data_IF_073238387684
#
_entry.id   IF_073238387684
#
_cell.length_a   1.000
_cell.length_b   1.000
_cell.length_c   1.000
_cell.angle_alpha   90.00
_cell.angle_beta   90.00
_cell.angle_gamma   90.00
#
_symmetry.space_group_name_H-M   'P 1'
#
loop_
_entity.id
_entity.type
_entity.pdbx_description
1 polymer ?
#
# COMPACT_ATOMS: atom_id res chain seq x y z
N UNK A 1 3.56 -10.32 -3.02
CA UNK A 1 2.45 -10.41 -4.41
C UNK A 1 2.76 -9.09 -5.36
N UNK A 2 2.83 -9.74 -6.56
CA UNK A 2 2.36 -7.88 -7.83
C UNK A 2 1.41 -7.53 -7.81
N UNK A 3 1.67 -6.20 -8.02
CA UNK A 3 0.09 -5.36 -8.19
C UNK A 3 0.45 -5.05 -9.57
N UNK A 4 -0.67 -5.00 -10.37
CA UNK A 4 -1.08 -3.98 -11.49
C UNK A 4 -1.10 -2.74 -11.26
N UNK A 5 -0.83 -1.92 -11.56
CA UNK A 5 -1.26 -0.26 -11.47
C UNK A 5 -1.37 0.23 -13.02
N UNK A 6 -3.07 0.38 -12.89
CA UNK A 6 -3.75 1.01 -13.84
C UNK A 6 -4.03 2.35 -13.72
N UNK A 7 -3.05 3.27 -14.86
CA UNK A 7 -3.72 4.76 -14.96
C UNK A 7 -4.80 5.16 -15.47
N UNK A 8 -5.59 5.88 -15.09
CA UNK A 8 -7.28 6.64 -15.17
C UNK A 8 -6.61 7.91 -15.33
N UNK A 9 -7.07 8.09 -17.09
CA UNK A 9 -7.31 9.69 -17.16
C UNK A 9 -8.33 10.09 -17.50
N UNK A 10 -9.23 10.87 -17.57
CA UNK A 10 -10.75 11.37 -17.32
C UNK A 10 -11.85 10.86 -17.18
N UNK A 11 -11.22 9.69 -16.75
CA UNK A 11 -12.17 8.65 -16.07
C UNK A 11 -11.82 7.29 -17.07
N UNK A 12 -11.07 6.97 -18.13
CA UNK A 12 -10.97 5.85 -18.80
C UNK A 12 -9.57 5.51 -18.36
N UNK A 13 -9.18 4.10 -18.78
CA UNK A 13 -8.08 3.27 -18.95
C UNK A 13 -7.38 3.59 -19.85
N UNK A 14 -5.82 4.04 -19.12
CA UNK A 14 -5.19 4.70 -20.61
C UNK A 14 -3.43 3.70 -20.39
N UNK A 15 -3.41 3.52 -19.39
CA UNK A 15 -1.59 2.56 -18.96
C UNK A 15 -1.98 1.37 -18.29
N UNK A 16 -1.98 0.14 -18.33
CA UNK A 16 -1.37 -0.81 -17.41
C UNK A 16 0.11 -0.86 -17.12
N UNK A 17 0.49 -1.06 -15.97
CA UNK A 17 1.96 -1.23 -15.40
C UNK A 17 1.69 -2.11 -14.88
N UNK A 18 1.83 -3.54 -15.15
CA UNK A 18 1.85 -4.80 -14.30
C UNK A 18 1.89 -6.13 -15.03
N UNK A 19 1.96 -7.41 -14.39
CA UNK A 19 2.41 -8.64 -14.67
C UNK A 19 0.99 -9.78 -15.09
N UNK A 20 0.72 -10.26 -15.59
CA UNK A 20 -0.65 -11.54 -15.76
C UNK A 20 -1.30 -10.29 -16.56
N UNK A 21 -1.32 -9.58 -17.69
CA UNK A 21 -2.04 -9.05 -18.40
C UNK A 21 -2.51 -10.11 -19.26
N UNK A 22 -4.31 -9.46 -19.40
CA UNK A 22 -5.05 -10.62 -20.76
C UNK A 22 -5.82 -9.51 -22.04
N UNK A 23 -6.36 -8.25 -20.99
CA UNK A 23 -6.81 -7.13 -22.18
C UNK A 23 -6.98 -6.16 -21.63
N UNK A 24 -6.72 -5.39 -22.68
CA UNK A 24 -6.83 -3.75 -22.81
C UNK A 24 -7.84 -3.26 -23.47
N UNK A 25 -8.95 -2.23 -23.67
CA UNK A 25 -9.70 -0.97 -23.61
C UNK A 25 -9.78 -0.30 -22.94
N UNK A 26 -9.86 0.96 -23.78
CA UNK A 26 -10.63 2.14 -22.60
C UNK A 26 -11.34 2.40 -21.61
N UNK A 27 -11.99 1.40 -21.65
CA UNK A 27 -13.04 1.16 -20.80
C UNK A 27 -13.45 -0.44 -20.37
N UNK A 28 -12.50 -1.19 -20.53
CA UNK A 28 -12.66 -2.74 -19.63
C UNK A 28 -10.75 -3.11 -19.99
N UNK A 29 -10.82 -3.76 -18.60
CA UNK A 29 -9.02 -4.32 -18.31
C UNK A 29 -9.26 -5.44 -17.83
N UNK A 30 -8.67 -6.64 -18.11
CA UNK A 30 -8.67 -8.02 -17.40
C UNK A 30 -6.93 -8.24 -17.02
N UNK A 31 -6.60 -8.00 -16.07
CA UNK A 31 -5.52 -8.16 -15.26
C UNK A 31 -5.31 -8.96 -14.01
N UNK A 32 -4.21 -9.36 -13.87
CA UNK A 32 -3.99 -10.18 -12.07
C UNK A 32 -4.99 -10.87 -12.23
N UNK A 33 -6.00 -11.47 -12.79
CA UNK A 33 -7.47 -11.71 -12.10
C UNK A 33 -8.45 -11.04 -12.16
N UNK A 34 -8.73 -9.92 -12.05
CA UNK A 34 -9.45 -9.10 -12.16
C UNK A 34 -10.04 -8.70 -13.21
N UNK A 35 -11.40 -8.46 -13.37
CA UNK A 35 -11.80 -7.96 -14.99
C UNK A 35 -12.46 -6.46 -13.99
N UNK A 36 -12.04 -5.40 -14.98
CA UNK A 36 -12.64 -4.32 -14.27
C UNK A 36 -12.77 -3.59 -15.86
N UNK A 37 -14.23 -2.58 -15.48
CA UNK A 37 -15.36 -1.91 -16.26
C UNK A 37 -15.42 -0.55 -15.82
N UNK A 38 -14.88 0.48 -16.61
CA UNK A 38 -15.64 1.82 -16.71
C UNK A 38 -17.23 1.60 -17.04
N UNK A 39 -18.01 2.21 -16.20
CA UNK A 39 -19.34 2.54 -15.99
C UNK A 39 -19.82 3.64 -17.12
N UNK A 40 -21.29 3.88 -17.58
CA UNK A 40 -21.54 5.26 -18.23
C UNK A 40 -21.68 6.53 -17.22
N UNK A 41 -21.76 6.01 -16.02
CA UNK A 41 -21.84 7.02 -14.69
C UNK A 41 -20.64 7.14 -14.28
N UNK A 42 -19.89 6.89 -14.70
CA UNK A 42 -17.64 7.26 -14.75
C UNK A 42 -17.73 6.06 -13.39
N UNK A 43 -18.21 5.66 -12.60
CA UNK A 43 -17.64 4.36 -11.79
C UNK A 43 -16.84 3.58 -12.37
N UNK A 44 -15.96 2.86 -11.93
CA UNK A 44 -15.04 1.87 -12.28
C UNK A 44 -15.05 0.56 -11.27
N UNK A 45 -15.50 -0.55 -11.68
CA UNK A 45 -16.22 -1.70 -11.26
C UNK A 45 -15.18 -2.53 -11.36
N UNK A 46 -14.61 -3.41 -10.79
CA UNK A 46 -13.62 -4.18 -10.25
C UNK A 46 -13.76 -5.50 -10.39
N UNK A 47 -14.05 -7.02 -10.55
CA UNK A 47 -14.23 -8.13 -9.70
C UNK A 47 -13.21 -8.85 -10.13
N UNK A 48 -13.03 -9.77 -9.19
CA UNK A 48 -12.38 -10.79 -9.16
C UNK A 48 -13.41 -12.18 -8.70
N UNK A 49 -13.36 -13.42 -9.39
CA UNK A 49 -13.57 -14.59 -8.75
C UNK A 49 -12.84 -15.55 -9.11
N UNK A 50 -12.93 -16.42 -7.91
CA UNK A 50 -12.21 -18.05 -8.10
C UNK A 50 -12.80 -19.22 -7.33
N UNK A 51 -12.80 -20.19 -8.25
CA UNK A 51 -13.19 -20.95 -7.41
C UNK A 51 -12.10 -21.77 -6.18
N UNK A 52 -12.74 -21.99 -5.00
CA UNK A 52 -11.87 -22.76 -3.98
C UNK A 52 -12.49 -23.72 -3.50
N UNK A 53 -12.21 -24.59 -2.02
CA UNK A 53 -12.25 -26.11 -1.89
C UNK A 53 -14.34 -25.83 -1.43
N UNK A 54 -14.68 -24.79 -0.86
CA UNK A 54 -15.84 -23.97 -0.42
C UNK A 54 -16.74 -23.78 -1.36
N UNK A 55 -16.27 -23.59 -2.02
CA UNK A 55 -17.28 -22.58 -3.38
C UNK A 55 -16.61 -21.49 -3.97
N UNK A 56 -17.26 -20.52 -5.07
CA UNK A 56 -16.80 -19.16 -5.35
C UNK A 56 -16.89 -18.53 -4.49
N UNK A 57 -15.22 -17.93 -4.58
CA UNK A 57 -14.66 -16.73 -3.91
C UNK A 57 -15.05 -15.57 -4.92
N UNK A 58 -15.56 -14.19 -4.31
CA UNK A 58 -15.55 -13.29 -4.92
C UNK A 58 -15.13 -12.22 -4.45
N UNK A 59 -14.08 -11.14 -4.42
CA UNK A 59 -13.66 -9.95 -4.30
C UNK A 59 -14.14 -9.04 -5.64
N UNK A 60 -14.83 -7.56 -5.07
CA UNK A 60 -14.81 -6.64 -5.48
C UNK A 60 -14.47 -5.26 -5.17
N UNK A 61 -14.23 -4.41 -5.97
CA UNK A 61 -13.42 -3.21 -5.42
C UNK A 61 -14.40 -2.52 -6.53
N UNK A 62 -15.10 -1.03 -6.27
CA UNK A 62 -15.88 -0.44 -7.03
C UNK A 62 -15.64 1.01 -6.31
N UNK A 63 -15.17 2.23 -7.56
CA UNK A 63 -14.58 3.68 -7.28
C UNK A 63 -15.31 4.09 -8.03
N UNK A 64 -16.31 4.84 -6.95
CA UNK A 64 -17.61 5.44 -7.39
C UNK A 64 -16.98 7.11 -7.95
N UNK A 65 -17.37 7.67 -9.34
CA UNK A 65 -16.65 9.05 -9.52
C UNK A 65 -17.16 10.16 -8.25
N UNK A 66 -17.79 9.89 -7.34
CA UNK A 66 -17.82 10.82 -5.77
C UNK A 66 -16.40 10.67 -5.28
N UNK A 67 -15.55 9.83 -6.02
CA UNK A 67 -14.34 9.71 -5.45
C UNK A 67 -14.14 8.40 -3.76
N UNK A 68 -15.32 8.23 -3.77
CA UNK A 68 -16.15 7.20 -2.90
C UNK A 68 -15.51 5.67 -3.58
N UNK A 69 -15.06 4.82 -2.60
CA UNK A 69 -14.54 3.66 -2.92
C UNK A 69 -15.17 2.60 -1.84
N UNK A 70 -14.96 1.33 -2.28
CA UNK A 70 -15.51 -0.38 -1.23
C UNK A 70 -14.83 -1.39 -2.07
N UNK A 71 -14.36 -2.18 -1.09
CA UNK A 71 -13.76 -3.33 -1.42
C UNK A 71 -14.84 -4.14 -0.48
N UNK A 72 -14.92 -5.28 -1.52
CA UNK A 72 -15.97 -6.52 -0.69
C UNK A 72 -15.15 -7.70 -1.02
N UNK A 73 -15.88 -8.90 -0.22
CA UNK A 73 -15.33 -9.83 -0.35
C UNK A 73 -16.60 -11.21 0.19
N UNK A 74 -17.09 -12.12 -1.12
CA UNK A 74 -18.37 -12.54 -1.14
C UNK A 74 -17.61 -14.14 -0.97
N UNK A 75 -18.40 -14.74 0.25
CA UNK A 75 -17.89 -16.11 0.49
C UNK A 75 -18.97 -17.12 0.25
N UNK A 76 -18.87 -18.60 -0.37
CA UNK A 76 -20.08 -19.16 -0.51
C UNK A 76 -21.01 -19.22 0.88
N UNK A 77 -21.89 -19.09 0.58
CA UNK A 77 -23.16 -19.12 1.98
C UNK A 77 -22.90 -18.06 3.19
N UNK A 78 -22.01 -17.26 2.70
CA UNK A 78 -21.96 -15.97 3.77
C UNK A 78 -22.41 -14.60 3.44
N UNK A 79 -22.92 -13.50 4.19
CA UNK A 79 -23.23 -12.65 3.66
C UNK A 79 -22.07 -11.90 3.33
N UNK A 80 -22.03 -11.17 2.33
CA UNK A 80 -20.73 -9.90 1.96
C UNK A 80 -20.20 -9.19 2.77
N UNK A 81 -19.08 -9.30 3.15
CA UNK A 81 -18.45 -8.60 4.01
C UNK A 81 -18.01 -7.31 2.97
N UNK A 82 -17.53 -6.57 4.17
CA UNK A 82 -17.00 -4.73 3.45
C UNK A 82 -15.31 -5.38 4.44
N UNK A 83 -14.52 -5.28 3.22
CA UNK A 83 -13.35 -5.62 3.74
C UNK A 83 -12.28 -3.60 3.88
N UNK A 84 -12.98 -3.05 3.27
CA UNK A 84 -12.57 -1.60 3.56
C UNK A 84 -13.65 -0.49 2.47
N UNK A 85 -14.01 0.56 3.26
CA UNK A 85 -14.52 1.27 1.99
C UNK A 85 -14.31 2.62 2.65
N UNK A 86 -14.60 3.58 1.80
CA UNK A 86 -14.34 5.11 2.23
C UNK A 86 -13.70 6.30 1.30
N UNK A 87 -13.56 7.18 1.50
CA UNK A 87 -13.28 8.27 0.60
C UNK A 87 -11.91 8.57 0.26
N UNK A 88 -11.22 7.75 -1.37
CA UNK A 88 -9.87 7.71 -1.72
C UNK A 88 -9.10 8.93 -2.31
N UNK A 89 -10.31 10.30 -2.08
CA UNK A 89 -10.56 11.56 -2.25
C UNK A 89 -10.58 12.51 -1.70
N UNK A 90 -10.68 13.97 -1.54
CA UNK A 90 -10.73 14.80 -1.06
C UNK A 90 -12.55 14.87 -0.87
N UNK A 91 -13.44 14.96 0.19
CA UNK A 91 -14.79 14.40 0.24
C UNK A 91 -15.49 16.26 -0.51
N UNK A 92 -16.14 15.39 -1.37
CA UNK A 92 -17.14 16.54 -2.18
C UNK A 92 -16.25 16.76 -3.53
N UNK A 93 -15.51 15.92 -3.36
CA UNK A 93 -14.33 16.29 -5.39
C UNK A 93 -14.99 14.66 -5.87
N UNK A 94 -14.33 14.76 -7.30
CA UNK A 94 -14.78 13.36 -8.34
C UNK A 94 -13.36 12.85 -7.86
N UNK A 95 -13.42 11.59 -8.50
CA UNK A 95 -12.65 10.76 -9.34
C UNK A 95 -11.61 11.30 -10.53
N UNK A 96 -11.15 11.55 -10.62
CA UNK A 96 -10.18 12.03 -11.63
C UNK A 96 -9.28 11.28 -12.09
N UNK A 97 -8.02 12.03 -12.27
CA UNK A 97 -6.89 11.35 -12.74
C UNK A 97 -6.29 10.42 -11.75
N UNK A 98 -5.68 9.76 -11.77
CA UNK A 98 -4.73 8.73 -10.75
C UNK A 98 -4.50 6.92 -11.37
N UNK A 99 -4.39 6.81 -10.29
CA UNK A 99 -3.75 4.71 -10.25
C UNK A 99 -4.73 4.07 -9.54
N UNK A 100 -5.27 3.39 -10.47
CA UNK A 100 -5.75 2.35 -9.74
C UNK A 100 -4.59 0.93 -9.75
N UNK A 101 -4.73 0.01 -8.45
CA UNK A 101 -3.62 -0.62 -7.85
C UNK A 101 -4.56 -1.69 -7.86
N UNK A 102 -4.31 -3.41 -8.06
CA UNK A 102 -5.30 -4.43 -8.18
C UNK A 102 -4.05 -5.41 -7.58
N UNK A 103 -4.33 -6.23 -6.50
CA UNK A 103 -3.27 -7.24 -6.67
C UNK A 103 -3.40 -8.36 -7.35
N UNK A 104 -2.42 -9.41 -7.74
CA UNK A 104 -2.55 -10.58 -7.73
C UNK A 104 -2.82 -11.74 -6.59
N UNK A 105 -2.42 -12.92 -6.83
CA UNK A 105 -2.56 -13.70 -5.56
C UNK A 105 -3.72 -14.31 -5.12
N UNK A 106 -4.12 -14.82 -4.08
CA UNK A 106 -5.00 -15.38 -3.28
C UNK A 106 -6.02 -14.73 -3.02
N UNK A 107 -7.51 -15.29 -3.80
CA UNK A 107 -8.48 -14.41 -3.60
C UNK A 107 -9.14 -13.67 -2.48
N UNK A 108 -8.51 -14.01 -1.10
CA UNK A 108 -9.22 -13.64 0.69
C UNK A 108 -8.11 -12.71 0.53
N UNK A 109 -6.96 -12.90 0.09
CA UNK A 109 -5.71 -11.67 0.39
C UNK A 109 -5.78 -10.89 -0.74
N UNK A 110 -6.74 -10.53 -1.85
CA UNK A 110 -6.40 -9.63 -2.24
C UNK A 110 -6.87 -7.87 -1.91
N UNK A 111 -6.01 -7.20 -2.32
CA UNK A 111 -6.30 -5.60 -2.09
C UNK A 111 -6.49 -5.27 -3.29
N UNK A 112 -7.18 -4.36 -3.37
CA UNK A 112 -7.25 -2.70 -4.79
C UNK A 112 -7.03 -1.77 -3.80
N UNK A 113 -6.86 -0.39 -4.77
CA UNK A 113 -6.77 0.70 -4.15
C UNK A 113 -6.65 1.76 -5.31
N UNK A 114 -7.34 3.19 -5.00
CA UNK A 114 -7.40 4.37 -5.86
C UNK A 114 -6.40 5.26 -5.37
N UNK A 115 -5.67 6.00 -5.94
CA UNK A 115 -4.87 6.92 -5.83
C UNK A 115 -4.88 8.01 -6.97
N UNK A 116 -5.24 9.82 -6.04
CA UNK A 116 -5.23 10.38 -7.52
C UNK A 116 -3.70 11.16 -7.49
N UNK A 117 -3.69 11.74 -8.44
CA UNK A 117 -2.39 12.32 -9.17
C UNK A 117 -1.67 13.23 -7.98
N UNK A 118 -2.46 14.04 -7.18
CA UNK A 118 -2.31 14.66 -6.00
C UNK A 118 -1.40 13.58 -5.12
N UNK A 119 -1.91 12.78 -4.52
CA UNK A 119 -1.76 11.57 -3.54
C UNK A 119 -0.41 11.12 -4.44
N UNK A 120 -0.24 10.61 -5.62
CA UNK A 120 0.94 10.38 -5.87
C UNK A 120 2.15 10.66 -6.13
N UNK A 121 1.66 11.86 -6.56
CA UNK A 121 2.69 13.16 -6.18
C UNK A 121 3.61 13.50 -4.86
N UNK A 122 2.78 13.49 -3.91
CA UNK A 122 2.95 13.08 -2.48
C UNK A 122 3.97 11.62 -2.28
N UNK A 123 3.07 10.86 -2.20
CA UNK A 123 4.33 9.69 -2.54
C UNK A 123 5.56 9.70 -3.25
N UNK A 124 5.63 10.31 -4.50
CA UNK A 124 6.62 10.26 -5.19
C UNK A 124 7.48 11.32 -4.63
N UNK A 125 6.96 13.11 -4.14
CA UNK A 125 7.98 13.43 -4.00
C UNK A 125 9.15 13.28 -2.75
N UNK A 126 8.04 12.47 -2.03
CA UNK A 126 8.80 12.49 -0.49
C UNK A 126 9.44 10.88 -0.31
N UNK A 127 9.40 9.94 -1.63
CA UNK A 127 9.77 8.40 -1.75
C UNK A 127 9.28 7.79 -0.64
N UNK A 128 8.08 7.83 -0.57
CA UNK A 128 6.81 7.04 0.79
C UNK A 128 6.67 6.03 -0.41
N UNK A 129 6.83 4.45 -0.18
CA UNK A 129 6.21 3.22 -0.99
C UNK A 129 4.78 2.88 -0.37
N UNK A 130 4.61 3.25 1.00
CA UNK A 130 3.71 2.74 1.35
C UNK A 130 2.54 3.79 2.65
N UNK A 131 1.32 3.89 2.69
CA UNK A 131 0.84 4.80 3.84
C UNK A 131 0.06 3.90 4.86
N UNK A 132 0.56 3.85 6.10
CA UNK A 132 -0.59 2.55 6.78
C UNK A 132 -1.29 3.59 7.78
N UNK A 133 -2.49 3.49 7.94
CA UNK A 133 -3.52 4.19 8.56
C UNK A 133 -3.12 3.47 9.79
N UNK A 134 -2.16 3.76 10.78
CA UNK A 134 -2.29 3.38 12.36
C UNK A 134 -1.75 4.16 12.86
N UNK A 135 -1.70 3.93 15.09
CA UNK A 135 -1.50 5.15 15.36
C UNK A 135 -0.33 5.22 15.38
N UNK A 136 0.25 6.52 15.40
CA UNK A 136 2.30 6.76 15.26
C UNK A 136 2.75 6.52 16.50
N UNK A 137 1.42 6.78 17.80
CA UNK A 137 2.17 7.05 19.18
C UNK A 137 1.81 5.36 19.24
N UNK A 138 3.37 4.96 19.30
CA UNK A 138 3.54 3.32 19.88
C UNK A 138 4.78 3.10 20.01
N UNK A 139 5.17 2.02 20.57
CA UNK A 139 6.40 1.23 20.27
C UNK A 139 6.72 0.66 18.67
N UNK A 140 8.18 1.05 18.43
CA UNK A 140 8.73 0.30 16.81
C UNK A 140 9.63 -0.10 17.41
N UNK A 141 9.88 -1.03 16.28
CA UNK A 141 11.28 -2.10 17.10
C UNK A 141 12.02 -1.69 15.13
N UNK A 142 13.31 -0.90 15.59
CA UNK A 142 14.26 -1.11 14.39
C UNK A 142 15.25 -2.39 14.50
N UNK A 143 15.40 -2.20 13.53
CA UNK A 143 16.50 -3.44 13.33
C UNK A 143 17.63 -3.08 12.20
N UNK A 144 19.04 -3.57 12.78
CA UNK A 144 20.24 -2.95 12.24
C UNK A 144 20.99 -4.29 12.00
N UNK A 145 21.77 -4.54 11.45
CA UNK A 145 23.06 -5.31 11.20
C UNK A 145 23.08 -5.65 9.71
N UNK A 146 24.48 -6.83 9.71
CA UNK A 146 25.13 -7.15 8.83
C UNK A 146 25.96 -8.12 8.39
N UNK A 147 26.18 -8.58 7.50
CA UNK A 147 27.78 -9.57 7.40
C UNK A 147 28.18 -9.11 6.07
N UNK A 148 29.33 -9.35 5.91
CA UNK A 148 30.39 -9.20 4.89
C UNK A 148 29.35 -9.06 3.35
N UNK A 149 28.42 -9.42 3.19
CA UNK A 149 27.53 -9.81 1.79
C UNK A 149 26.36 -8.80 2.03
N UNK A 150 25.79 -8.64 3.18
CA UNK A 150 24.67 -8.49 3.20
C UNK A 150 24.27 -7.00 4.48
N UNK A 151 23.21 -6.49 4.06
CA UNK A 151 23.67 -5.00 5.37
C UNK A 151 21.33 -5.09 5.31
N UNK A 152 20.96 -4.87 6.49
CA UNK A 152 19.57 -4.21 7.09
C UNK A 152 19.90 -3.00 7.69
N UNK A 153 19.04 -2.22 7.52
CA UNK A 153 19.31 -0.89 8.49
C UNK A 153 17.90 -0.67 8.36
N UNK A 154 17.45 0.39 9.38
CA UNK A 154 16.04 0.75 9.31
C UNK A 154 16.44 1.74 10.32
N UNK A 155 15.90 3.08 9.77
CA UNK A 155 15.61 4.33 10.55
C UNK A 155 14.31 5.06 10.64
N UNK A 156 13.93 5.40 11.97
CA UNK A 156 12.85 6.30 11.67
C UNK A 156 13.03 7.83 12.32
N UNK A 157 11.92 8.16 11.30
CA UNK A 157 11.74 9.98 11.70
C UNK A 157 9.99 10.28 12.40
N UNK A 158 10.01 11.03 12.95
CA UNK A 158 8.65 12.12 13.84
C UNK A 158 8.65 13.01 13.69
N UNK A 159 7.13 13.81 13.71
CA UNK A 159 7.34 15.03 14.21
C UNK A 159 6.53 15.37 15.61
N UNK A 160 6.64 14.39 16.24
CA UNK A 160 6.67 14.48 17.91
C UNK A 160 8.18 13.79 18.53
N UNK A 161 8.19 13.24 19.61
CA UNK A 161 9.35 12.74 20.22
C UNK A 161 9.46 11.25 20.46
N UNK A 162 10.70 10.79 20.09
CA UNK A 162 11.21 9.05 19.82
C UNK A 162 12.48 9.09 21.29
N UNK A 163 12.10 7.68 22.47
CA UNK A 163 13.04 7.64 23.06
C UNK A 163 13.40 6.00 23.20
N UNK A 164 14.40 5.45 22.86
CA UNK A 164 14.85 4.51 23.08
C UNK A 164 14.55 3.52 24.78
N UNK A 165 13.43 2.80 24.22
CA UNK A 165 13.41 2.03 25.54
C UNK A 165 13.74 0.34 26.14
N UNK A 166 14.90 0.17 25.00
CA UNK A 166 15.52 -1.37 25.24
C UNK A 166 16.13 -1.51 23.93
N UNK A 167 17.70 -2.24 24.28
CA UNK A 167 18.19 -2.51 22.83
C UNK A 167 18.84 -3.60 23.23
N UNK A 168 18.60 -4.50 22.19
CA UNK A 168 19.06 -5.86 22.53
C UNK A 168 19.41 -6.34 21.19
N UNK A 169 21.07 -7.27 21.45
CA UNK A 169 22.08 -8.10 20.60
C UNK A 169 21.14 -9.44 19.96
N UNK A 170 21.06 -9.72 18.66
CA UNK A 170 19.97 -10.82 18.41
C UNK A 170 20.48 -11.19 16.68
N UNK A 171 20.14 -12.76 16.24
CA UNK A 171 20.35 -13.12 15.51
C UNK A 171 19.03 -12.55 14.16
N UNK A 172 19.07 -11.94 12.92
CA UNK A 172 18.64 -11.09 12.47
C UNK A 172 18.21 -12.03 11.43
N UNK A 173 17.22 -12.54 10.57
CA UNK A 173 17.15 -12.65 9.72
C UNK A 173 16.35 -12.43 8.32
N UNK A 174 16.69 -11.75 7.61
CA UNK A 174 16.51 -11.10 6.34
C UNK A 174 16.94 -11.84 4.79
N UNK A 175 16.25 -12.02 4.28
CA UNK A 175 16.02 -12.67 2.72
C UNK A 175 16.91 -13.85 3.34
N UNK A 176 16.54 -14.72 4.36
CA UNK A 176 16.74 -16.09 4.43
C UNK A 176 18.15 -16.21 4.90
N UNK A 177 19.15 -15.61 4.68
CA UNK A 177 19.71 -15.44 5.74
C UNK A 177 20.28 -14.78 7.44
N UNK A 178 20.59 -15.39 7.85
CA UNK A 178 20.97 -15.28 9.77
C UNK A 178 22.39 -14.11 9.48
N UNK A 179 22.31 -13.06 10.34
CA UNK A 179 23.39 -11.96 10.64
C UNK A 179 23.60 -11.54 11.68
N UNK A 180 24.08 -10.70 12.43
CA UNK A 180 23.92 -10.48 13.70
C UNK A 180 23.82 -8.69 13.70
N UNK A 181 22.58 -8.23 14.90
CA UNK A 181 22.62 -6.93 14.95
C UNK A 181 21.97 -6.63 15.80
N UNK A 182 21.83 -5.35 15.98
CA UNK A 182 21.04 -4.68 17.08
C UNK A 182 19.30 -4.02 16.76
N UNK A 183 18.88 -4.56 17.69
CA UNK A 183 17.14 -4.42 17.66
C UNK A 183 17.07 -3.73 18.50
N UNK A 184 16.97 -2.29 18.09
CA UNK A 184 16.04 -1.24 19.37
C UNK A 184 14.85 -1.25 19.21
N UNK A 185 14.06 -1.34 20.55
CA UNK A 185 12.96 -0.39 20.70
C UNK A 185 12.71 0.90 21.05
N UNK A 186 11.96 1.57 20.19
CA UNK A 186 11.68 2.88 20.29
C UNK A 186 10.41 3.15 20.97
N UNK A 187 9.89 3.74 21.57
CA UNK A 187 8.67 4.50 22.45
C UNK A 187 8.55 6.05 21.71
N UNK A 188 7.59 6.14 21.14
CA UNK A 188 6.89 7.56 19.47
C UNK A 188 5.85 8.20 20.40
N UNK A 189 5.74 9.39 20.89
CA UNK A 189 4.81 9.70 21.57
C UNK A 189 4.48 11.57 21.01
N UNK A 190 3.22 11.93 21.33
CA UNK A 190 3.13 13.33 20.57
C UNK A 190 3.34 13.69 18.72
N UNK A 191 3.09 12.66 18.43
CA UNK A 191 3.61 12.04 17.07
C UNK A 191 2.10 12.58 16.28
N UNK A 192 2.11 13.10 14.88
CA UNK A 192 0.95 12.93 14.07
C UNK A 192 1.53 11.91 12.85
N UNK A 193 2.55 12.16 13.00
CA UNK A 193 3.16 10.79 11.62
C UNK A 193 5.15 10.33 12.17
N UNK A 194 4.89 8.96 12.01
CA UNK A 194 6.06 8.35 12.11
C UNK A 194 6.34 7.84 10.52
N UNK A 195 7.73 7.96 10.12
CA UNK A 195 8.35 7.57 8.84
C UNK A 195 9.27 6.21 9.31
N UNK A 196 9.04 4.79 8.96
CA UNK A 196 9.92 3.97 8.80
C UNK A 196 11.06 3.91 7.58
N UNK A 197 12.02 4.02 7.22
CA UNK A 197 12.55 3.89 6.17
C UNK A 197 13.76 2.53 6.39
N UNK A 198 13.06 1.52 5.46
CA UNK A 198 14.06 0.13 5.92
C UNK A 198 14.62 -0.01 4.48
N UNK A 199 16.28 -0.25 4.42
CA UNK A 199 17.24 -0.56 3.45
C UNK A 199 17.36 -1.91 3.82
N UNK A 200 17.72 -2.58 2.34
CA UNK A 200 18.62 -4.25 3.16
C UNK A 200 19.15 -3.80 1.44
N UNK A 201 20.87 -4.24 1.73
CA UNK A 201 21.33 -4.33 0.62
C UNK A 201 22.05 -5.92 0.94
N UNK A 202 21.60 -6.78 -0.52
CA UNK A 202 22.62 -8.13 -0.70
C UNK A 202 23.07 -8.13 -2.63
N UNK A 203 23.90 -8.55 -2.07
CA UNK A 203 24.79 -8.95 -3.82
C UNK A 203 24.55 -7.83 -4.90
N UNK A 204 24.67 -6.59 -4.07
CA UNK A 204 24.48 -5.73 -5.05
C UNK A 204 23.63 -5.20 -5.50
N UNK A 205 22.61 -5.87 -5.23
CA UNK A 205 20.85 -5.30 -5.10
C UNK A 205 20.34 -4.36 -3.88
N UNK A 206 19.67 -3.43 -3.69
CA UNK A 206 18.77 -2.82 -2.72
C UNK A 206 17.79 -2.56 -3.05
N UNK A 207 17.12 -2.87 -2.27
CA UNK A 207 15.77 -2.98 -1.19
C UNK A 207 15.38 -1.46 -0.77
N UNK A 208 14.94 -0.74 -0.65
CA UNK A 208 14.31 0.58 0.11
C UNK A 208 12.89 0.82 0.15
N UNK A 209 12.61 0.58 1.37
CA UNK A 209 11.09 0.50 1.53
C UNK A 209 10.89 1.92 2.33
N UNK A 210 10.08 3.07 2.09
CA UNK A 210 9.83 3.87 3.13
C UNK A 210 8.26 4.00 3.48
N UNK A 211 7.82 3.89 4.44
CA UNK A 211 6.87 3.44 4.89
C UNK A 211 5.70 4.71 6.01
N UNK A 212 5.17 5.51 5.61
CA UNK A 212 4.58 6.77 6.65
C UNK A 212 3.28 5.79 7.60
N UNK A 213 3.30 5.74 8.97
CA UNK A 213 2.47 5.49 9.58
C UNK A 213 1.91 6.99 10.34
N UNK A 214 0.42 7.25 10.08
CA UNK A 214 -0.42 8.10 10.34
C UNK A 214 -1.90 7.81 10.04
N UNK A 215 -2.64 8.26 11.64
CA UNK A 215 -4.37 8.44 11.32
C UNK A 215 -4.80 9.41 10.38
N UNK A 216 -3.74 10.63 10.26
CA UNK A 216 -4.23 11.64 9.23
C UNK A 216 -5.45 11.30 7.86
N UNK A 217 -6.04 11.92 7.02
CA UNK A 217 -6.92 11.86 6.86
C UNK A 217 -6.25 12.55 5.35
N UNK A 218 -5.87 13.58 5.86
CA UNK A 218 -5.38 14.45 4.86
C UNK A 218 -4.12 15.14 4.70
N UNK A 219 -3.26 14.52 4.42
CA UNK A 219 -1.79 14.14 4.27
C UNK A 219 -1.21 15.28 3.82
N UNK A 220 -1.55 16.62 3.06
CA UNK A 220 -0.74 18.01 2.95
C UNK A 220 -0.74 18.36 4.40
N UNK A 221 -1.58 17.87 5.24
CA UNK A 221 -1.63 18.51 6.92
C UNK A 221 0.02 18.54 7.34
N UNK A 222 -0.07 17.01 6.87
CA UNK A 222 1.77 16.59 7.78
C UNK A 222 3.01 17.47 7.23
N UNK A 223 3.20 18.30 7.95
CA UNK A 223 4.82 19.11 8.14
C UNK A 223 5.88 18.15 8.59
N UNK A 224 6.62 18.31 7.77
CA UNK A 224 8.14 18.32 8.24
C UNK A 224 8.70 16.94 7.93
N UNK A 225 7.92 16.23 6.95
CA UNK A 225 8.36 14.73 6.49
C UNK A 225 9.83 14.83 6.07
N UNK A 226 10.57 14.18 6.18
CA UNK A 226 11.61 14.61 5.06
C UNK A 226 11.56 14.10 3.77
N UNK A 227 12.22 14.55 2.76
CA UNK A 227 12.81 13.84 1.49
C UNK A 227 13.47 12.46 1.46
N UNK A 228 12.88 11.62 1.24
CA UNK A 228 13.74 10.22 0.91
C UNK A 228 13.57 9.76 -0.69
N UNK A 229 13.44 10.65 -1.96
CA UNK A 229 14.13 9.97 -3.31
C UNK A 229 15.68 10.00 -3.27
#
# INVERSE_FOLDING_TARGET
>A
MATANITIENGLFVRCDGVNYKSFDSRNIVVNGWKCRVEENGNVFCESSYECLDGIHTMRYILFHSGFAKLTLKLPNEPVKIIKMGFVVKKGSKAGNGILGLSGGFIDHRYAFYRDNEFQNFLKEYGITAVLNENPNRIYVLKNGGNSESSFYMKLWTDGYSVSIGTEENLLNAFENAFTGLVDSISVCDSNWVVIQRIIKNDGRVLKNVNLYTLSRDLVNLKGIPNFR
#
